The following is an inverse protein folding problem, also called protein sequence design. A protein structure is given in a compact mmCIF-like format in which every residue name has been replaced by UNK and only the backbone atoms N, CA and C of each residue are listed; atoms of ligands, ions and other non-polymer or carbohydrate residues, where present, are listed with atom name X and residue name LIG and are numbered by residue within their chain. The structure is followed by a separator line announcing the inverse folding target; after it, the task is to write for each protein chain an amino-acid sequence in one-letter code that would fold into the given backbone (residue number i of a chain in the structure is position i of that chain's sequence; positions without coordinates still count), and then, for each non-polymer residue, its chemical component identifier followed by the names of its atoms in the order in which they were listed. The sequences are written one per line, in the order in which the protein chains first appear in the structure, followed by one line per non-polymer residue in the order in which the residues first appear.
data_IF_744744205586
#
_entry.id   IF_744744205586
#
_cell.length_a   1.000
_cell.length_b   1.000
_cell.length_c   1.000
_cell.angle_alpha   90.00
_cell.angle_beta   90.00
_cell.angle_gamma   90.00
#
_symmetry.space_group_name_H-M   'P 1'
#
loop_
_entity.id
_entity.type
_entity.pdbx_description
1 polymer ?
#
# COMPACT_ATOMS: atom_id res chain seq x y z
N UNK A 1 20.84 6.48 -4.90
CA UNK A 1 19.80 5.80 -4.90
C UNK A 1 19.07 5.67 -4.41
N UNK A 2 18.68 6.17 -2.81
CA UNK A 2 18.19 6.82 -1.61
C UNK A 2 17.67 7.84 -1.60
N UNK A 3 16.35 8.26 -2.21
CA UNK A 3 15.83 9.43 -2.01
C UNK A 3 15.11 9.54 -0.83
N UNK A 4 14.85 10.16 -0.18
CA UNK A 4 13.61 10.06 0.97
C UNK A 4 12.30 10.58 0.35
N UNK A 5 12.03 9.33 0.85
CA UNK A 5 9.93 9.31 0.99
C UNK A 5 9.26 8.84 2.14
N UNK A 6 8.44 9.61 2.40
CA UNK A 6 7.08 9.36 3.39
C UNK A 6 5.82 9.12 2.93
N UNK A 7 5.52 7.82 2.65
CA UNK A 7 4.06 7.62 2.23
C UNK A 7 2.57 7.69 2.90
N UNK A 8 3.53 7.35 4.42
CA UNK A 8 2.52 7.25 5.60
C UNK A 8 1.94 5.97 5.40
N UNK A 9 2.23 4.90 4.54
CA UNK A 9 1.44 3.83 4.38
C UNK A 9 1.07 3.04 6.02
N UNK A 10 1.99 2.53 6.11
CA UNK A 10 2.59 1.82 7.61
C UNK A 10 1.46 2.47 8.69
N UNK A 11 1.89 3.97 8.68
CA UNK A 11 0.86 4.55 9.87
C UNK A 11 -0.35 4.88 9.48
N UNK A 12 -1.20 4.92 8.64
CA UNK A 12 -2.40 4.77 8.22
C UNK A 12 -2.90 3.49 8.30
N UNK A 13 -1.83 2.35 7.84
CA UNK A 13 -2.52 1.43 8.61
C UNK A 13 -2.46 0.19 9.92
N UNK A 14 -1.84 1.62 10.54
CA UNK A 14 -1.79 1.34 12.10
C UNK A 14 -3.16 1.89 12.67
N UNK A 15 -2.79 3.31 12.67
CA UNK A 15 -4.56 4.42 12.74
C UNK A 15 -5.50 3.58 12.28
N UNK A 16 -5.78 2.87 11.21
CA UNK A 16 -6.72 2.45 10.73
C UNK A 16 -7.21 1.23 11.46
N UNK A 17 -6.01 0.31 11.92
CA UNK A 17 -6.55 -0.95 13.13
C UNK A 17 -6.55 -0.54 14.54
N UNK A 18 -6.01 0.85 15.00
CA UNK A 18 -6.63 1.31 15.97
C UNK A 18 -7.54 2.06 16.33
N UNK A 19 -8.52 2.74 15.35
CA UNK A 19 -9.67 3.00 14.98
C UNK A 19 -10.79 2.18 14.72
N UNK A 20 -10.48 0.43 14.67
CA UNK A 20 -11.50 0.14 14.77
C UNK A 20 -12.14 -0.90 16.79
N UNK A 21 -11.47 -0.58 17.15
CA UNK A 21 -11.08 -1.01 18.51
C UNK A 21 -11.45 0.92 19.62
N UNK A 22 -11.87 1.73 18.78
CA UNK A 22 -12.21 2.82 19.05
C UNK A 22 -13.31 3.15 20.69
N UNK A 23 -14.69 2.17 19.74
CA UNK A 23 -16.16 2.32 19.96
C UNK A 23 -16.50 0.98 21.22
N UNK A 24 -15.55 0.63 21.96
CA UNK A 24 -15.66 -0.41 22.88
C UNK A 24 -16.09 -0.05 24.04
N UNK A 25 -17.40 -0.35 24.94
CA UNK A 25 -18.24 0.05 25.96
C UNK A 25 -18.11 -1.13 26.93
N UNK A 26 -17.99 -0.71 28.41
CA UNK A 26 -18.20 -1.48 29.48
C UNK A 26 -19.25 -1.52 30.06
N UNK A 27 -20.23 -2.65 30.39
CA UNK A 27 -21.48 -2.09 30.67
C UNK A 27 -21.52 -3.20 31.96
N UNK A 28 -21.65 -2.23 33.51
CA UNK A 28 -21.89 -2.88 34.71
C UNK A 28 -23.21 -2.75 35.44
N UNK A 29 -23.91 -3.94 35.66
CA UNK A 29 -25.21 -4.41 35.66
C UNK A 29 -25.06 -4.43 37.72
N UNK A 30 -26.46 -4.52 37.84
CA UNK A 30 -26.81 -4.21 39.36
C UNK A 30 -27.51 -5.75 39.39
N UNK A 31 -27.43 -6.44 40.70
CA UNK A 31 -28.12 -7.31 40.57
C UNK A 31 -29.53 -7.71 40.19
N UNK A 32 -30.51 -6.66 39.68
CA UNK A 32 -31.48 -7.20 39.24
C UNK A 32 -31.47 -6.89 37.58
N UNK A 33 -30.26 -6.61 37.13
CA UNK A 33 -30.39 -6.38 35.88
C UNK A 33 -29.98 -5.36 34.86
N UNK A 34 -30.30 -3.87 35.83
CA UNK A 34 -30.37 -2.87 35.35
C UNK A 34 -28.86 -1.89 35.24
N UNK A 35 -28.55 -1.15 34.54
CA UNK A 35 -27.46 -0.78 33.81
C UNK A 35 -27.17 0.59 34.92
N UNK A 36 -25.95 0.10 35.71
CA UNK A 36 -25.04 0.77 36.91
C UNK A 36 -24.34 1.48 36.15
N UNK A 37 -23.57 1.54 35.30
CA UNK A 37 -22.47 2.62 35.00
C UNK A 37 -22.13 1.95 33.68
N UNK A 38 -21.61 2.57 32.69
CA UNK A 38 -21.67 2.03 31.04
C UNK A 38 -20.66 3.18 30.80
N UNK A 39 -19.47 2.98 30.32
CA UNK A 39 -18.21 3.53 30.12
C UNK A 39 -17.10 2.98 29.04
N UNK A 40 -16.39 3.84 28.22
CA UNK A 40 -15.55 3.72 27.12
C UNK A 40 -14.20 3.50 27.74
N UNK A 41 -13.90 2.21 26.24
CA UNK A 41 -12.80 1.69 27.60
C UNK A 41 -11.86 2.31 26.15
N UNK A 42 -10.49 2.71 26.78
CA UNK A 42 -9.52 3.77 26.23
C UNK A 42 -8.54 2.88 25.91
N UNK A 43 -7.91 3.60 24.29
CA UNK A 43 -6.69 2.83 23.87
C UNK A 43 -5.88 3.70 23.49
N UNK A 44 -4.41 2.78 23.55
CA UNK A 44 -3.45 3.65 23.34
C UNK A 44 -2.54 2.82 22.43
N UNK A 45 -1.48 3.00 21.59
CA UNK A 45 -0.48 2.22 20.91
C UNK A 45 0.99 2.24 21.85
N UNK A 46 1.17 1.54 22.05
CA UNK A 46 2.35 1.23 22.94
C UNK A 46 2.92 0.05 22.69
N UNK A 47 4.23 -0.29 22.67
CA UNK A 47 4.94 -1.98 22.81
C UNK A 47 4.57 -2.17 24.47
N UNK A 48 4.15 -3.88 23.90
CA UNK A 48 3.96 -4.72 25.06
C UNK A 48 4.52 -4.71 26.80
N UNK A 49 5.85 -4.28 26.63
CA UNK A 49 6.85 -4.10 27.52
C UNK A 49 6.09 -2.87 28.54
N UNK A 50 5.98 -1.91 27.94
CA UNK A 50 5.85 -0.56 28.37
C UNK A 50 4.40 -0.36 28.96
N UNK A 51 3.46 -1.03 27.99
CA UNK A 51 2.24 -1.29 28.62
C UNK A 51 2.00 -1.83 30.13
N UNK A 52 2.55 -3.15 29.76
CA UNK A 52 2.43 -3.94 31.07
C UNK A 52 3.26 -3.27 32.29
N UNK A 53 4.70 -2.40 31.89
CA UNK A 53 5.44 -1.43 33.27
C UNK A 53 4.32 -0.37 33.39
N UNK A 54 3.53 0.28 32.34
CA UNK A 54 2.76 1.16 32.96
C UNK A 54 1.55 0.75 33.67
N UNK A 55 0.76 -0.58 33.97
CA UNK A 55 -0.22 -0.98 34.58
C UNK A 55 0.48 -1.71 35.47
N UNK A 56 1.74 -1.74 35.86
CA UNK A 56 2.49 -2.24 36.95
C UNK A 56 2.41 -1.45 38.35
N UNK A 57 3.01 -0.16 37.42
CA UNK A 57 3.38 1.18 37.87
C UNK A 57 1.89 1.95 38.81
N UNK A 58 0.81 1.60 37.92
CA UNK A 58 -0.43 1.98 38.29
C UNK A 58 -0.84 1.20 39.11
N UNK A 59 -0.55 -0.05 39.66
CA UNK A 59 -0.81 -1.22 40.73
C UNK A 59 -0.36 -0.99 41.76
N UNK A 60 1.33 0.02 41.83
CA UNK A 60 2.02 0.06 42.89
C UNK A 60 2.07 1.53 43.38
N UNK A 61 1.17 2.64 43.25
CA UNK A 61 0.94 3.74 43.65
C UNK A 61 0.17 3.97 44.87
N UNK A 62 -0.23 2.55 45.42
CA UNK A 62 -0.94 2.00 46.75
C UNK A 62 -0.44 2.83 47.67
N UNK A 63 -0.24 4.61 47.55
CA UNK A 63 -0.23 5.23 48.86
C UNK A 63 -1.59 5.50 49.41
N UNK A 64 -1.40 4.40 50.72
CA UNK A 64 -2.30 4.56 52.11
C UNK A 64 -4.22 4.34 51.82
N UNK A 65 -4.23 4.66 51.29
CA UNK A 65 -6.26 4.97 51.14
C UNK A 65 -7.36 4.88 49.85
N UNK A 66 -6.42 4.30 49.00
CA UNK A 66 -7.52 4.11 47.81
C UNK A 66 -7.25 3.03 46.83
N UNK A 67 -7.90 2.05 46.99
CA UNK A 67 -8.52 1.09 46.52
C UNK A 67 -9.04 1.18 45.08
N UNK A 68 -10.22 2.43 45.11
CA UNK A 68 -10.62 2.98 43.98
C UNK A 68 -10.08 3.61 42.85
N UNK A 69 -8.84 3.71 43.19
CA UNK A 69 -7.91 4.49 41.92
C UNK A 69 -7.81 3.42 41.16
N UNK A 70 -7.12 2.31 41.19
CA UNK A 70 -6.77 1.36 40.33
C UNK A 70 -8.00 0.75 39.46
N UNK A 71 -9.32 0.82 40.12
CA UNK A 71 -10.49 0.22 39.03
C UNK A 71 -10.80 1.30 38.33
N UNK A 72 -10.55 2.41 38.66
CA UNK A 72 -10.72 3.87 37.75
C UNK A 72 -9.53 3.78 36.27
N UNK A 73 -8.33 3.15 36.27
CA UNK A 73 -7.40 3.14 35.56
C UNK A 73 -7.55 1.95 34.66
N UNK A 74 -8.26 0.42 34.87
CA UNK A 74 -8.81 -0.34 34.18
C UNK A 74 -10.42 -0.38 34.34
N UNK A 75 -10.38 -1.18 32.98
CA UNK A 75 -10.01 -1.73 31.84
C UNK A 75 -9.40 -0.93 31.18
N UNK A 76 -8.75 -1.46 30.48
CA UNK A 76 -7.67 -0.75 29.64
C UNK A 76 -7.30 -1.82 27.44
N UNK A 77 -7.29 -0.83 26.98
CA UNK A 77 -6.50 -1.59 25.40
C UNK A 77 -4.88 -1.14 25.13
N UNK A 78 -4.19 -2.02 24.96
CA UNK A 78 -3.07 -1.63 24.42
C UNK A 78 -2.82 -2.19 22.89
N UNK A 79 -1.93 -1.72 22.01
CA UNK A 79 -1.62 -1.92 20.54
C UNK A 79 -0.59 -1.69 19.98
N UNK A 80 0.40 -2.61 19.73
CA UNK A 80 1.93 -2.66 19.08
C UNK A 80 1.72 -3.52 17.60
N UNK A 81 3.00 -2.84 16.59
CA UNK A 81 3.21 -3.70 15.78
C UNK A 81 4.06 -4.36 16.67
N UNK A 82 3.99 -6.14 15.72
CA UNK A 82 5.13 -6.76 16.42
C UNK A 82 6.04 -7.03 15.13
N UNK A 83 5.51 -7.72 13.71
CA UNK A 83 6.12 -7.67 13.12
C UNK A 83 5.74 -7.43 11.55
N UNK A 84 6.54 -6.86 10.46
CA UNK A 84 6.33 -6.32 9.04
C UNK A 84 7.04 -7.31 8.27
N UNK A 85 6.08 -8.25 7.81
CA UNK A 85 7.09 -9.54 6.80
C UNK A 85 6.48 -9.32 5.18
N UNK A 86 7.10 -9.35 4.29
CA UNK A 86 6.88 -9.24 3.10
C UNK A 86 6.37 -10.46 2.47
N UNK A 87 4.97 -10.55 1.81
CA UNK A 87 4.29 -11.06 1.36
C UNK A 87 4.28 -11.28 0.10
N UNK A 88 5.09 -12.44 -0.17
CA UNK A 88 5.34 -12.64 -1.74
C UNK A 88 4.64 -13.84 -2.55
N UNK A 89 3.08 -13.77 -1.69
CA UNK A 89 2.07 -14.81 -2.45
C UNK A 89 1.12 -13.44 -3.34
N UNK A 90 1.05 -12.13 -2.83
CA UNK A 90 0.54 -11.06 -3.69
C UNK A 90 1.51 -10.83 -4.51
N UNK A 91 2.61 -10.88 -4.68
CA UNK A 91 3.57 -9.97 -5.24
C UNK A 91 3.05 -10.20 -7.34
N UNK A 92 3.14 -8.91 -7.51
CA UNK A 92 2.50 -8.58 -8.89
C UNK A 92 3.87 -7.78 -9.44
N UNK A 93 3.73 -8.17 -10.76
CA UNK A 93 5.39 -7.21 -11.98
C UNK A 93 5.88 -6.33 -11.17
N UNK A 94 6.35 -6.01 -10.81
CA UNK A 94 7.43 -4.61 -10.46
C UNK A 94 7.55 -3.65 -11.23
N UNK A 95 7.57 -4.12 -12.61
CA UNK A 95 7.88 -3.20 -13.39
C UNK A 95 6.60 -2.43 -14.04
N UNK A 96 5.69 -2.54 -13.67
CA UNK A 96 4.08 -2.11 -14.15
C UNK A 96 4.07 -0.87 -13.10
N UNK A 97 3.86 0.48 -14.16
CA UNK A 97 3.56 1.69 -13.76
C UNK A 97 2.42 1.73 -13.92
N UNK A 98 2.12 2.61 -12.41
CA UNK A 98 0.13 3.40 -12.40
C UNK A 98 0.78 4.75 -12.76
N UNK A 99 -0.50 5.08 -14.06
CA UNK A 99 -0.04 6.74 -14.29
C UNK A 99 -1.60 7.05 -13.48
N UNK A 100 -1.33 8.74 -12.79
CA UNK A 100 -2.46 9.34 -11.68
C UNK A 100 -2.54 10.49 -12.42
N UNK A 101 -3.89 11.64 -12.42
CA UNK A 101 -4.10 12.82 -12.41
C UNK A 101 -3.26 13.68 -11.50
N UNK A 102 -2.15 14.51 -11.63
CA UNK A 102 -1.97 15.37 -10.88
C UNK A 102 -2.21 16.34 -10.58
N UNK A 103 -2.31 17.20 -9.24
CA UNK A 103 -3.03 18.39 -9.03
C UNK A 103 -2.76 19.87 -9.71
N UNK A 104 -1.75 19.50 -10.49
CA UNK A 104 -1.08 20.36 -11.42
C UNK A 104 -1.43 20.18 -12.95
N UNK A 105 -1.76 21.11 -13.30
CA UNK A 105 -2.50 21.11 -14.76
C UNK A 105 -1.43 20.56 -15.90
N UNK A 106 -1.45 19.98 -16.60
CA UNK A 106 -0.49 18.96 -17.87
C UNK A 106 0.91 18.28 -17.04
N UNK A 107 0.73 17.85 -15.88
CA UNK A 107 1.59 16.60 -15.48
C UNK A 107 0.74 15.49 -15.19
N UNK A 108 1.21 14.12 -15.27
CA UNK A 108 0.87 13.26 -14.81
C UNK A 108 2.10 12.76 -13.70
N UNK A 109 1.42 11.77 -12.35
CA UNK A 109 1.86 11.24 -11.50
C UNK A 109 2.43 9.74 -11.64
N UNK A 110 3.43 9.07 -11.82
CA UNK A 110 3.80 7.71 -12.00
C UNK A 110 4.62 7.13 -10.48
N UNK A 111 4.21 5.78 -10.31
CA UNK A 111 3.99 5.05 -9.37
C UNK A 111 4.78 3.51 -10.04
N UNK A 112 5.48 3.19 -9.60
CA UNK A 112 5.90 1.97 -9.46
C UNK A 112 4.27 1.06 -8.80
N UNK A 113 3.97 -0.21 -8.99
CA UNK A 113 3.63 -1.54 -8.30
C UNK A 113 3.58 -1.26 -7.10
N UNK A 114 2.56 -1.54 -6.66
CA UNK A 114 2.61 -1.86 -4.78
C UNK A 114 3.49 -2.74 -4.30
N UNK A 115 4.09 -3.23 -3.12
CA UNK A 115 4.89 -4.13 -2.67
C UNK A 115 3.63 -4.61 -1.44
N UNK A 116 3.27 -5.62 -1.27
CA UNK A 116 3.18 -6.76 -0.62
C UNK A 116 3.40 -6.64 0.66
N UNK A 117 2.87 -6.13 1.94
CA UNK A 117 3.50 -6.33 3.34
C UNK A 117 2.20 -7.48 4.12
N UNK A 118 2.63 -8.04 4.90
CA UNK A 118 1.76 -8.15 5.86
C UNK A 118 2.53 -7.28 7.20
N UNK A 119 1.66 -6.68 8.07
CA UNK A 119 1.88 -6.06 9.47
C UNK A 119 1.21 -6.80 10.13
N UNK A 120 1.70 -7.38 11.46
CA UNK A 120 1.35 -8.24 12.00
C UNK A 120 0.98 -7.32 13.83
N UNK A 121 0.13 -6.99 13.80
CA UNK A 121 -0.21 -6.32 15.38
C UNK A 121 -0.66 -7.61 16.58
N UNK A 122 -0.33 -6.94 17.39
CA UNK A 122 -0.44 -7.31 19.02
C UNK A 122 -1.55 -6.35 19.68
N UNK A 123 -2.36 -6.97 19.67
CA UNK A 123 -3.95 -5.71 20.60
C UNK A 123 -4.21 -6.56 22.30
N UNK A 124 -3.60 -5.73 23.16
CA UNK A 124 -3.82 -6.19 24.89
C UNK A 124 -4.37 -5.48 25.20
N UNK A 125 -5.64 -6.36 25.65
CA UNK A 125 -6.37 -5.86 26.29
C UNK A 125 -6.29 -6.15 28.22
N UNK A 126 -6.11 -5.24 28.89
CA UNK A 126 -6.15 -5.66 30.26
C UNK A 126 -7.21 -5.17 31.01
N UNK A 127 -7.59 -6.01 32.09
CA UNK A 127 -9.01 -5.60 33.04
C UNK A 127 -8.43 -6.00 34.20
N UNK A 128 -9.58 -5.26 34.88
CA UNK A 128 -9.37 -6.06 36.97
C UNK A 128 -10.33 -7.34 37.03
N UNK A 129 -11.53 -7.37 36.15
CA UNK A 129 -12.49 -8.46 36.46
C UNK A 129 -12.38 -9.26 34.92
N UNK A 130 -13.03 -10.55 35.45
CA UNK A 130 -13.11 -11.07 34.04
C UNK A 130 -14.05 -10.96 33.66
N UNK A 131 -15.47 -10.39 33.75
CA UNK A 131 -16.12 -9.82 32.90
C UNK A 131 -16.08 -8.92 32.03
N UNK A 132 -15.80 -7.79 32.83
CA UNK A 132 -15.04 -6.65 31.76
C UNK A 132 -14.25 -7.53 31.07
N UNK A 133 -13.23 -7.90 30.92
CA UNK A 133 -12.67 -8.64 30.03
C UNK A 133 -13.16 -9.33 28.84
N UNK A 134 -14.22 -10.18 29.17
CA UNK A 134 -15.03 -10.84 28.33
C UNK A 134 -16.10 -10.22 27.64
N UNK A 135 -16.65 -9.48 28.42
CA UNK A 135 -17.34 -7.99 27.80
C UNK A 135 -16.93 -7.50 25.93
N UNK A 136 -15.23 -7.31 26.60
CA UNK A 136 -14.43 -6.33 25.31
C UNK A 136 -14.24 -7.50 23.79
N UNK A 137 -14.04 -8.70 24.89
CA UNK A 137 -13.56 -9.61 23.38
C UNK A 137 -14.46 -10.32 22.78
N UNK A 138 -15.80 -10.37 23.49
CA UNK A 138 -17.08 -10.76 22.56
C UNK A 138 -17.26 -9.27 21.84
N UNK A 139 -17.19 -8.30 22.35
CA UNK A 139 -17.81 -7.13 20.94
C UNK A 139 -16.50 -7.05 19.43
N UNK A 140 -15.44 -7.51 20.49
CA UNK A 140 -14.50 -7.99 19.20
C UNK A 140 -14.44 -9.09 18.43
N UNK A 141 -14.90 -10.09 18.79
CA UNK A 141 -14.67 -11.40 18.24
C UNK A 141 -15.72 -11.87 17.49
N UNK A 142 -16.95 -11.20 17.68
CA UNK A 142 -18.18 -11.01 16.57
C UNK A 142 -18.08 -10.90 15.33
N UNK A 143 -17.30 -9.83 15.06
CA UNK A 143 -16.85 -9.20 13.88
C UNK A 143 -16.01 -9.96 12.86
N UNK A 144 -14.98 -10.59 13.98
CA UNK A 144 -13.90 -11.46 13.28
C UNK A 144 -14.51 -12.74 12.61
N UNK A 145 -14.41 -13.19 11.16
CA UNK A 145 -14.86 -14.38 10.41
C UNK A 145 -14.06 -14.64 9.73
N UNK A 146 -13.16 -14.77 9.43
CA UNK A 146 -12.02 -14.95 10.33
C UNK A 146 -10.93 -13.45 9.81
N UNK A 147 -11.52 -13.00 9.42
CA UNK A 147 -10.93 -11.65 8.73
C UNK A 147 -12.44 -10.29 8.74
N UNK A 148 -11.69 -9.38 8.85
CA UNK A 148 -12.31 -8.02 8.34
C UNK A 148 -11.82 -7.36 7.72
N UNK A 149 -12.24 -6.99 6.67
CA UNK A 149 -11.67 -5.32 5.87
C UNK A 149 -11.93 -4.35 6.10
N UNK A 150 -11.15 -3.71 5.88
CA UNK A 150 -11.20 -1.89 5.96
C UNK A 150 -10.46 -1.58 5.15
N UNK A 151 -11.56 -0.44 4.38
CA UNK A 151 -10.78 0.17 3.15
C UNK A 151 -10.28 1.28 3.88
N UNK A 152 -9.14 1.60 3.20
CA UNK A 152 -8.41 2.33 3.61
C UNK A 152 -7.37 3.83 2.54
N UNK A 153 -7.41 4.89 2.85
CA UNK A 153 -6.81 5.72 1.74
C UNK A 153 -5.39 5.67 2.12
N UNK A 154 -4.65 5.18 1.56
CA UNK A 154 -3.56 5.35 1.66
C UNK A 154 -2.42 6.54 0.83
N UNK A 155 -2.58 7.27 -0.30
CA UNK A 155 -2.22 8.47 -0.45
C UNK A 155 -2.96 8.73 -1.90
N UNK A 156 -2.45 10.37 -2.17
CA UNK A 156 -3.84 11.18 -2.79
C UNK A 156 -4.28 9.89 -4.79
N UNK A 157 -3.25 9.86 -5.00
CA UNK A 157 -3.47 8.99 -5.70
C UNK A 157 -3.74 7.16 -5.41
N UNK A 158 -4.20 6.83 -4.27
CA UNK A 158 -4.06 5.76 -4.22
C UNK A 158 -5.16 5.76 -3.01
N UNK A 159 -6.07 5.71 -3.56
CA UNK A 159 -7.71 5.90 -2.16
C UNK A 159 -8.53 4.54 -2.53
N UNK A 160 -9.30 4.12 -1.63
CA UNK A 160 -9.77 2.82 -1.39
C UNK A 160 -9.53 1.91 -1.32
N UNK A 161 -8.11 1.70 -0.71
CA UNK A 161 -7.53 0.25 -0.85
C UNK A 161 -8.12 -0.39 0.09
N UNK A 162 -8.76 -1.89 -0.40
CA UNK A 162 -9.20 -3.25 0.85
C UNK A 162 -8.05 -3.62 1.71
N UNK A 163 -7.86 -3.47 2.84
CA UNK A 163 -6.68 -4.16 3.80
C UNK A 163 -7.55 -5.28 4.44
N UNK A 164 -7.33 -6.25 4.16
CA UNK A 164 -7.89 -7.24 5.07
C UNK A 164 -7.11 -7.33 6.59
N UNK A 165 -7.73 -7.60 7.82
CA UNK A 165 -7.07 -8.02 9.01
C UNK A 165 -7.83 -9.38 9.40
N UNK A 166 -6.92 -10.51 9.41
CA UNK A 166 -7.01 -11.66 9.95
C UNK A 166 -6.77 -11.64 11.60
N UNK A 167 -7.76 -12.07 11.90
CA UNK A 167 -7.63 -12.93 13.63
C UNK A 167 -6.77 -14.08 13.36
N UNK A 168 -5.81 -14.18 14.30
CA UNK A 168 -4.62 -15.31 14.37
C UNK A 168 -5.07 -16.37 15.49
N UNK A 169 -4.97 -15.64 16.58
CA UNK A 169 -5.50 -16.24 17.68
C UNK A 169 -5.86 -15.34 19.35
N UNK A 170 -6.17 -15.70 20.18
CA UNK A 170 -6.70 -15.12 21.14
C UNK A 170 -6.12 -15.71 22.50
N UNK A 171 -5.71 -15.35 23.05
CA UNK A 171 -4.45 -16.01 24.50
C UNK A 171 -4.97 -14.90 25.96
N UNK A 172 -5.42 -16.10 26.87
CA UNK A 172 -5.54 -15.18 28.34
C UNK A 172 -4.27 -15.93 28.96
N UNK A 173 -3.94 -14.31 29.78
CA UNK A 173 -2.54 -14.53 30.72
C UNK A 173 -3.43 -14.17 31.75
N UNK A 174 -3.35 -14.42 33.14
CA UNK A 174 -3.62 -14.59 34.93
C UNK A 174 -2.41 -14.05 35.22
N UNK A 175 -2.18 -12.65 35.43
CA UNK A 175 -1.24 -12.33 36.78
C UNK A 175 -1.73 -12.90 37.89
N UNK A 176 -0.82 -12.96 38.93
CA UNK A 176 -1.18 -13.12 40.42
C UNK A 176 0.13 -12.39 41.04
N UNK A 177 -0.75 -11.49 42.50
CA UNK A 177 0.47 -10.91 42.86
C UNK A 177 0.84 -11.48 44.43
N UNK A 178 1.88 -12.11 44.13
CA UNK A 178 2.61 -12.64 45.68
C UNK A 178 1.76 -14.05 46.23
N UNK A 179 0.65 -13.63 46.97
CA UNK A 179 -0.21 -14.75 47.20
C UNK A 179 -1.27 -15.28 46.60
N UNK A 180 -1.02 -16.28 45.69
CA UNK A 180 -2.08 -16.74 45.07
C UNK A 180 -3.48 -16.71 45.02
N UNK A 181 -3.92 -15.97 46.18
CA UNK A 181 -5.54 -15.51 46.68
C UNK A 181 -6.05 -14.26 45.83
N UNK A 182 -4.79 -13.32 45.58
CA UNK A 182 -4.67 -11.40 44.88
C UNK A 182 -4.60 -11.53 43.87
N UNK A 183 -5.35 -11.60 42.67
CA UNK A 183 -5.41 -11.54 41.33
C UNK A 183 -5.16 -9.80 40.88
N UNK A 184 -4.45 -9.38 40.09
CA UNK A 184 -3.56 -8.26 39.89
C UNK A 184 -4.76 -7.72 38.49
N UNK A 185 -4.14 -8.31 37.41
CA UNK A 185 -4.95 -8.02 36.73
C UNK A 185 -4.90 -9.35 35.43
N UNK A 186 -6.26 -9.43 34.51
CA UNK A 186 -6.74 -9.87 33.45
C UNK A 186 -6.29 -9.52 32.02
N UNK A 187 -5.16 -10.68 31.72
CA UNK A 187 -4.47 -9.80 30.45
C UNK A 187 -4.70 -10.84 29.23
N UNK A 188 -5.38 -9.87 28.50
CA UNK A 188 -6.05 -11.13 26.66
C UNK A 188 -5.03 -10.18 25.80
N UNK A 189 -4.05 -11.52 25.33
CA UNK A 189 -3.30 -11.13 23.90
C UNK A 189 -4.04 -11.60 22.61
N UNK A 190 -4.74 -10.55 21.60
CA UNK A 190 -5.01 -11.14 20.58
C UNK A 190 -4.23 -10.38 19.35
N UNK A 191 -3.72 -12.22 18.58
CA UNK A 191 -2.73 -11.43 16.99
C UNK A 191 -3.85 -11.44 15.80
N UNK A 192 -3.37 -10.12 15.44
CA UNK A 192 -3.60 -9.95 13.77
C UNK A 192 -3.05 -9.95 13.27
N UNK A 193 -2.82 -9.98 11.45
CA UNK A 193 -2.18 -9.99 10.48
C UNK A 193 -3.49 -8.70 9.78
N UNK A 194 -2.80 -7.98 9.57
CA UNK A 194 -3.05 -6.98 8.56
C UNK A 194 -2.25 -7.14 7.38
N UNK A 195 -2.60 -7.16 6.05
CA UNK A 195 -2.50 -7.15 4.64
C UNK A 195 -2.89 -6.17 4.02
N UNK A 196 -1.41 -5.67 4.53
CA UNK A 196 -1.27 -3.98 3.76
C UNK A 196 -0.45 -3.71 2.27
N UNK A 197 -0.38 -2.52 1.77
CA UNK A 197 0.81 -2.34 0.71
C UNK A 197 1.92 -1.63 1.02
N UNK A 198 2.90 -1.17 0.23
CA UNK A 198 3.63 -0.40 0.72
C UNK A 198 4.02 0.21 -0.79
N UNK A 199 4.37 1.85 -0.84
CA UNK A 199 4.31 2.54 -2.39
C UNK A 199 5.46 2.74 -2.09
N UNK A 200 6.12 3.03 -3.81
CA UNK A 200 7.17 3.86 -3.58
C UNK A 200 7.36 5.26 -3.88
N UNK A 201 8.60 5.31 -4.21
CA UNK A 201 8.09 7.28 -4.65
C UNK A 201 7.57 7.45 -5.79
N UNK A 202 6.81 8.45 -5.89
CA UNK A 202 6.20 9.21 -7.09
C UNK A 202 6.44 10.21 -7.80
N UNK A 203 6.50 10.25 -8.97
CA UNK A 203 7.20 11.02 -9.92
C UNK A 203 6.37 11.88 -10.29
N UNK A 204 6.39 13.04 -11.04
CA UNK A 204 6.03 13.94 -11.83
C UNK A 204 6.75 14.13 -12.69
N UNK A 205 5.66 13.50 -13.98
CA UNK A 205 6.10 14.24 -15.37
C UNK A 205 5.39 14.73 -16.51
N UNK A 206 5.55 15.80 -16.91
CA UNK A 206 4.94 16.81 -18.41
C UNK A 206 3.98 15.81 -18.90
N UNK A 207 2.73 15.75 -19.13
CA UNK A 207 2.30 15.32 -20.49
C UNK A 207 2.89 15.59 -21.89
N UNK A 208 3.31 14.43 -22.72
CA UNK A 208 3.54 14.53 -24.05
C UNK A 208 3.02 14.46 -24.88
N UNK A 209 2.32 16.05 -25.21
CA UNK A 209 1.29 16.15 -26.27
C UNK A 209 1.46 16.21 -27.52
N UNK A 210 3.10 16.78 -28.13
CA UNK A 210 3.31 16.56 -29.31
C UNK A 210 4.37 15.76 -29.66
N UNK A 211 4.83 15.06 -30.51
CA UNK A 211 6.12 14.32 -30.99
C UNK A 211 6.41 14.61 -32.46
N UNK A 212 7.44 15.31 -33.12
CA UNK A 212 7.40 15.54 -33.67
C UNK A 212 8.64 14.77 -34.66
N UNK A 213 8.29 13.87 -35.37
CA UNK A 213 9.23 12.69 -35.94
C UNK A 213 9.78 12.82 -37.27
N UNK A 214 11.04 13.26 -38.13
CA UNK A 214 11.03 14.03 -38.93
C UNK A 214 12.23 12.61 -39.47
N UNK A 215 11.31 11.78 -40.20
CA UNK A 215 11.91 11.21 -41.88
C UNK A 215 13.00 11.59 -42.80
N UNK A 216 13.96 11.73 -42.50
CA UNK A 216 14.73 11.97 -43.61
C UNK A 216 14.61 11.20 -44.66
N UNK A 217 14.17 11.10 -45.70
CA UNK A 217 14.48 10.33 -46.86
C UNK A 217 15.58 10.90 -47.85
N UNK A 218 16.47 9.74 -47.95
CA UNK A 218 17.34 10.56 -49.06
C UNK A 218 16.83 8.84 -50.09
N UNK A 219 16.29 9.65 -51.50
CA UNK A 219 16.26 8.50 -52.38
C UNK A 219 17.49 8.65 -53.24
N UNK A 220 18.20 7.19 -53.54
CA UNK A 220 19.36 7.34 -54.36
C UNK A 220 18.98 6.99 -55.70
N UNK A 221 19.95 7.73 -56.78
CA UNK A 221 20.10 7.21 -58.21
C UNK A 221 20.23 5.99 -58.28
N UNK A 222 20.30 5.83 -59.89
CA UNK A 222 20.59 4.54 -59.68
C UNK A 222 22.22 4.27 -60.17
N UNK A 223 22.88 5.55 -59.44
CA UNK A 223 24.50 5.52 -59.56
C UNK A 223 24.73 5.48 -58.28
N UNK A 224 23.70 5.11 -57.17
CA UNK A 224 24.13 5.60 -55.78
C UNK A 224 24.32 7.05 -55.16
N UNK A 225 23.76 7.50 -55.80
CA UNK A 225 23.93 9.33 -55.48
C UNK A 225 22.82 9.80 -54.61
N UNK A 226 22.82 10.69 -53.95
CA UNK A 226 21.97 10.88 -52.72
C UNK A 226 20.77 11.90 -53.60
N UNK A 227 19.61 11.34 -53.79
CA UNK A 227 18.76 12.63 -54.56
C UNK A 227 17.64 13.11 -54.21
N UNK A 228 17.43 14.30 -53.26
CA UNK A 228 16.42 14.63 -52.01
C UNK A 228 16.53 16.58 -52.35
N UNK A 229 15.37 17.40 -51.85
CA UNK A 229 15.33 18.50 -51.96
C UNK A 229 16.66 19.60 -50.88
N UNK A 230 16.91 18.68 -50.06
CA UNK A 230 18.31 19.38 -48.95
C UNK A 230 19.42 18.66 -49.29
N UNK A 231 20.03 19.26 -49.82
CA UNK A 231 21.74 18.79 -50.35
C UNK A 231 22.34 18.59 -48.44
N UNK A 232 23.37 17.55 -49.17
CA UNK A 232 24.16 17.54 -47.58
C UNK A 232 23.57 17.07 -45.97
N UNK A 233 23.81 15.20 -46.46
CA UNK A 233 24.16 14.55 -45.23
C UNK A 233 25.39 13.38 -45.77
N UNK A 234 25.87 13.33 -44.64
CA UNK A 234 27.49 12.60 -44.66
C UNK A 234 27.17 11.28 -45.08
N UNK A 235 28.45 10.80 -45.32
CA UNK A 235 28.62 9.37 -45.99
C UNK A 235 29.23 8.49 -44.96
N UNK A 236 28.11 8.01 -44.49
CA UNK A 236 28.54 6.69 -43.38
C UNK A 236 28.66 5.35 -44.33
N UNK A 237 29.33 5.10 -44.59
CA UNK A 237 30.08 3.56 -44.46
C UNK A 237 30.08 2.46 -43.60
N UNK A 238 28.96 1.35 -43.54
CA UNK A 238 29.50 0.48 -42.54
C UNK A 238 29.62 -0.86 -43.82
N UNK A 239 30.73 -1.25 -43.76
CA UNK A 239 31.23 -2.67 -44.49
C UNK A 239 31.09 -3.42 -43.78
N UNK A 240 30.22 -4.19 -43.56
CA UNK A 240 30.46 -5.74 -42.86
C UNK A 240 30.59 -6.69 -43.75
N UNK A 241 31.97 -7.00 -43.37
CA UNK A 241 32.88 -8.23 -44.11
C UNK A 241 32.30 -9.59 -43.24
N UNK A 242 31.18 -10.72 -43.78
CA UNK A 242 31.26 -11.88 -43.20
C UNK A 242 32.98 -12.77 -43.73
N UNK A 243 32.85 -14.14 -42.96
CA UNK A 243 34.08 -14.89 -42.55
C UNK A 243 34.60 -15.44 -44.35
N UNK A 244 33.89 -14.94 -45.43
CA UNK A 244 34.55 -15.92 -46.62
C UNK A 244 34.87 -14.48 -47.51
N UNK A 245 35.07 -13.05 -47.15
CA UNK A 245 35.85 -12.01 -48.08
C UNK A 245 34.91 -11.74 -48.83
N UNK A 246 33.33 -12.19 -48.78
CA UNK A 246 32.34 -11.38 -49.99
C UNK A 246 32.25 -9.98 -49.19
N UNK A 247 32.28 -8.84 -49.97
CA UNK A 247 32.36 -7.44 -49.76
C UNK A 247 30.52 -7.01 -50.30
N UNK A 248 29.41 -7.22 -49.36
CA UNK A 248 28.44 -6.47 -49.88
C UNK A 248 28.37 -4.69 -50.69
N UNK A 249 29.15 -4.56 -51.67
CA UNK A 249 29.45 -3.62 -52.69
C UNK A 249 28.14 -3.13 -53.32
N UNK A 250 27.98 -1.70 -53.22
CA UNK A 250 26.67 -1.09 -54.19
C UNK A 250 26.31 -1.89 -55.32
N UNK A 251 27.23 -2.78 -56.05
CA UNK A 251 27.11 -2.98 -57.29
C UNK A 251 26.36 -4.47 -57.73
N UNK A 252 26.21 -4.68 -56.29
CA UNK A 252 25.60 -6.67 -56.46
C UNK A 252 24.07 -6.22 -56.29
N UNK A 253 23.74 -5.75 -55.75
CA UNK A 253 22.07 -5.93 -55.82
C UNK A 253 21.83 -5.66 -56.77
N UNK A 254 20.76 -6.52 -57.49
CA UNK A 254 19.67 -6.79 -58.71
C UNK A 254 18.40 -6.71 -58.29
N UNK A 255 17.79 -5.87 -57.68
CA UNK A 255 16.22 -5.68 -57.29
C UNK A 255 15.27 -5.03 -58.74
N UNK A 256 14.30 -5.71 -59.11
CA UNK A 256 13.62 -5.25 -60.46
C UNK A 256 12.95 -4.06 -59.55
N UNK A 257 12.80 -3.16 -60.71
CA UNK A 257 12.22 -1.51 -60.60
C UNK A 257 10.70 -1.78 -60.87
N UNK A 258 9.90 -2.27 -60.09
CA UNK A 258 8.44 -1.74 -60.29
C UNK A 258 7.84 -0.40 -59.71
N UNK A 259 7.42 0.44 -60.91
CA UNK A 259 7.51 1.79 -61.44
C UNK A 259 5.70 2.01 -60.61
N UNK A 260 5.35 1.98 -59.74
CA UNK A 260 4.04 2.45 -59.71
C UNK A 260 3.40 3.49 -58.58
N UNK A 261 3.57 4.77 -59.19
CA UNK A 261 3.11 5.83 -58.40
C UNK A 261 1.67 6.11 -58.62
N UNK A 262 1.04 5.79 -57.69
CA UNK A 262 -0.46 6.34 -57.54
C UNK A 262 -0.46 6.88 -56.19
N UNK A 263 -0.29 8.84 -56.39
CA UNK A 263 -0.51 9.40 -55.49
C UNK A 263 -1.55 9.58 -54.83
N UNK A 264 -2.52 8.42 -53.92
CA UNK A 264 -2.87 8.36 -52.87
C UNK A 264 -2.24 9.48 -51.82
N UNK A 265 -2.97 10.37 -51.48
CA UNK A 265 -2.86 11.51 -50.27
C UNK A 265 -3.96 11.11 -49.44
N UNK A 266 -3.44 10.36 -48.77
CA UNK A 266 -4.31 9.82 -47.28
C UNK A 266 -3.81 8.74 -46.33
N UNK A 267 -2.67 9.31 -45.29
CA UNK A 267 -2.30 8.68 -44.70
C UNK A 267 -2.90 9.37 -42.97
N UNK A 268 -3.71 8.98 -42.65
CA UNK A 268 -4.63 8.98 -41.36
C UNK A 268 -4.02 9.58 -40.09
N UNK A 269 -4.07 10.66 -39.35
CA UNK A 269 -3.95 10.98 -37.73
C UNK A 269 -3.79 9.84 -37.19
N UNK A 270 -2.86 8.81 -36.22
CA UNK A 270 -3.33 8.49 -35.09
C UNK A 270 -3.77 9.58 -33.87
N UNK A 271 -4.83 9.82 -34.19
CA UNK A 271 -6.09 10.25 -33.11
C UNK A 271 -6.09 9.06 -31.94
N UNK A 272 -6.04 10.04 -31.05
CA UNK A 272 -6.35 8.87 -29.59
C UNK A 272 -7.55 9.38 -29.73
N UNK A 273 -8.95 8.42 -29.24
CA UNK A 273 -10.55 8.71 -29.34
C UNK A 273 -10.14 9.73 -28.19
N UNK A 274 -10.88 11.12 -28.30
CA UNK A 274 -10.86 11.74 -27.29
C UNK A 274 -12.52 11.99 -26.85
N UNK A 275 -12.50 10.83 -25.70
CA UNK A 275 -13.22 11.14 -24.34
C UNK A 275 -13.25 9.49 -23.82
N UNK A 276 -12.93 9.52 -22.39
CA UNK A 276 -12.90 9.03 -21.34
C UNK A 276 -14.49 9.20 -21.28
N UNK A 277 -15.78 8.43 -21.30
CA UNK A 277 -16.74 8.00 -20.80
C UNK A 277 -16.28 7.54 -18.86
N UNK A 278 -17.13 8.29 -18.07
CA UNK A 278 -16.81 8.18 -16.86
C UNK A 278 -17.37 7.25 -16.32
N UNK A 279 -16.82 5.79 -16.36
CA UNK A 279 -17.54 4.98 -16.19
C UNK A 279 -16.46 3.49 -16.68
N UNK A 280 -14.72 3.70 -16.76
CA UNK A 280 -13.66 3.40 -16.88
C UNK A 280 -13.73 2.02 -17.50
N UNK A 281 -13.82 1.30 -18.42
CA UNK A 281 -13.50 0.38 -18.63
C UNK A 281 -13.22 0.26 -20.52
N UNK A 282 -11.92 -1.08 -19.72
CA UNK A 282 -11.18 -1.10 -21.54
C UNK A 282 -11.41 -2.02 -22.42
N UNK A 283 -12.06 -2.30 -23.28
CA UNK A 283 -12.00 -3.64 -24.14
C UNK A 283 -10.35 -4.01 -24.04
#
# INVERSE_FOLDING_TARGET
MFETFYNETIRNTVVGFGSLFNEIYVVRKDNSGNETSRFKVPITYAPKEKFIRMLNEYSGLKGSNNERDISTILPRIGFNIEAINYDAERKRNTLSKRYSASSVSNQIKTEYAEVPYAVDFFLTVAARSMEDSLQIIEQILAYFTPEFTVTMNFTDSRNRIDVPIVLSSVASEIDFEGDSSTQRSIIFNLAFTARTYVYGPTKESKVITKVDTTFFNTDFDTQGNPTGATGALARVIAGITGPNGATSDINEYTGTNVFGSTTDRANSIFEYPDTLDSLGATI
#
